data_IF_606932751915
#
_entry.id   IF_606932751915
#
_cell.length_a   1.000
_cell.length_b   1.000
_cell.length_c   1.000
_cell.angle_alpha   90.00
_cell.angle_beta   90.00
_cell.angle_gamma   90.00
#
_symmetry.space_group_name_H-M   'P 1'
#
loop_
_entity.id
_entity.type
_entity.pdbx_description
1 polymer ?
#
# COMPACT_ATOMS: atom_id res chain seq x y z
N UNK A 1 -2.24 2.10 -16.01
CA UNK A 1 -2.07 3.23 -14.54
C UNK A 1 -0.90 3.13 -13.90
N UNK A 2 0.32 3.66 -13.56
CA UNK A 2 1.38 3.35 -13.16
C UNK A 2 1.71 3.39 -11.75
N UNK A 3 2.73 2.43 -10.97
CA UNK A 3 2.67 2.80 -9.31
C UNK A 3 2.52 4.19 -9.23
N UNK A 4 3.60 4.79 -10.16
CA UNK A 4 4.07 6.11 -9.59
C UNK A 4 2.21 6.95 -9.60
N UNK A 5 1.08 6.93 -10.23
CA UNK A 5 -0.09 7.13 -10.95
C UNK A 5 -0.88 6.80 -9.62
N UNK A 6 -0.68 5.23 -9.09
CA UNK A 6 -1.36 4.81 -8.44
C UNK A 6 -1.15 5.27 -6.51
N UNK A 7 0.39 5.52 -6.89
CA UNK A 7 1.15 6.49 -5.41
C UNK A 7 0.58 7.68 -5.28
N UNK A 8 0.25 8.45 -6.28
CA UNK A 8 -0.38 9.90 -5.80
C UNK A 8 -1.78 9.43 -5.68
N UNK A 9 -2.41 8.74 -6.67
CA UNK A 9 -3.99 8.86 -5.88
C UNK A 9 -3.98 8.63 -4.53
N UNK A 10 -3.58 7.35 -3.98
CA UNK A 10 -3.14 6.89 -2.48
C UNK A 10 -2.62 7.66 -1.75
N UNK A 11 -2.13 8.31 -2.10
CA UNK A 11 -0.99 9.47 -1.14
C UNK A 11 -2.45 10.30 -0.78
N UNK A 12 -3.87 10.82 -1.79
CA UNK A 12 -4.46 11.80 -2.01
C UNK A 12 -6.10 11.33 -0.92
N UNK A 13 -5.75 9.78 -1.20
CA UNK A 13 -6.99 9.15 -0.68
C UNK A 13 -7.07 8.81 0.77
N UNK A 14 -5.84 8.50 1.29
CA UNK A 14 -5.32 7.90 2.91
C UNK A 14 -4.42 9.27 2.98
N UNK A 15 -4.89 10.83 2.79
CA UNK A 15 -4.55 11.69 3.40
C UNK A 15 -5.29 12.10 4.99
N UNK A 16 -4.46 11.95 5.48
CA UNK A 16 -4.36 12.27 7.07
C UNK A 16 -4.82 10.84 7.94
N UNK A 17 -4.75 10.18 7.43
CA UNK A 17 -4.45 8.05 7.64
C UNK A 17 -2.85 7.81 7.93
N UNK A 18 -1.98 8.42 6.97
CA UNK A 18 -1.01 7.42 6.36
C UNK A 18 -0.49 8.56 8.03
N UNK A 19 0.83 7.43 8.19
CA UNK A 19 2.23 7.78 9.36
C UNK A 19 2.93 8.15 8.31
N UNK A 20 4.54 8.78 9.05
CA UNK A 20 5.45 8.94 8.29
C UNK A 20 6.44 7.25 8.89
N UNK A 21 7.38 7.92 7.06
CA UNK A 21 9.12 7.58 7.75
C UNK A 21 9.93 8.40 8.13
N UNK A 22 10.80 7.96 9.08
CA UNK A 22 12.09 8.93 9.61
C UNK A 22 13.42 8.28 9.10
N UNK A 23 14.48 9.06 8.64
CA UNK A 23 15.44 8.85 8.21
C UNK A 23 16.60 9.39 9.27
N UNK A 24 18.02 8.49 8.89
CA UNK A 24 18.54 8.48 10.43
C UNK A 24 19.25 9.68 10.47
N UNK A 25 18.49 10.71 9.41
CA UNK A 25 19.28 12.48 10.04
C UNK A 25 17.85 12.85 10.22
N UNK A 26 17.16 12.55 11.23
CA UNK A 26 15.46 13.00 11.29
C UNK A 26 14.72 13.66 10.55
N UNK A 27 14.98 13.49 8.85
CA UNK A 27 13.89 13.75 8.04
C UNK A 27 12.71 12.88 7.89
N UNK A 28 12.01 13.60 7.70
CA UNK A 28 10.38 13.00 7.54
C UNK A 28 9.68 12.69 6.47
N UNK A 29 9.56 11.51 6.15
CA UNK A 29 8.51 11.58 4.55
C UNK A 29 7.12 10.65 4.60
N UNK A 30 6.43 11.45 3.91
CA UNK A 30 4.77 10.59 4.29
C UNK A 30 5.29 8.82 4.06
N UNK A 31 3.86 8.28 4.71
CA UNK A 31 4.61 6.47 5.03
C UNK A 31 3.84 5.95 3.76
N UNK A 32 4.30 6.43 2.59
CA UNK A 32 3.43 5.76 1.56
C UNK A 32 4.57 5.75 0.52
N UNK A 33 4.77 4.32 -0.02
CA UNK A 33 6.82 4.11 -0.76
C UNK A 33 6.22 3.17 -1.84
N UNK A 34 6.63 3.27 -3.53
CA UNK A 34 6.56 2.51 -4.77
C UNK A 34 8.22 1.68 -4.01
N UNK A 35 7.83 0.66 -4.03
CA UNK A 35 8.63 -0.61 -3.83
C UNK A 35 8.91 -0.72 -2.72
N UNK A 36 10.47 -1.01 -1.60
CA UNK A 36 10.66 -0.77 -0.57
C UNK A 36 11.06 0.46 -0.15
N UNK A 37 11.19 1.37 1.19
CA UNK A 37 11.98 2.28 1.76
C UNK A 37 13.54 1.75 2.40
N UNK A 38 14.03 2.96 1.90
CA UNK A 38 15.67 2.22 2.25
C UNK A 38 15.34 1.56 4.00
N UNK A 39 16.62 0.87 4.10
CA UNK A 39 16.60 -0.01 5.19
C UNK A 39 16.93 0.74 6.75
N UNK A 40 17.57 1.88 6.67
CA UNK A 40 17.70 3.14 7.69
C UNK A 40 16.57 4.23 7.87
N UNK A 41 15.60 3.71 7.21
CA UNK A 41 14.04 4.45 7.60
C UNK A 41 13.41 3.74 8.59
N UNK A 42 12.70 3.85 9.71
CA UNK A 42 11.90 3.85 10.44
C UNK A 42 10.58 3.95 10.38
N UNK A 43 9.42 3.22 10.08
CA UNK A 43 7.95 3.80 10.09
C UNK A 43 7.61 3.71 10.68
N UNK A 44 6.17 4.74 10.93
CA UNK A 44 5.29 4.94 12.09
C UNK A 44 3.80 4.87 11.34
N UNK A 45 3.04 4.63 12.31
CA UNK A 45 1.54 4.40 12.55
C UNK A 45 1.67 3.91 10.66
N UNK A 46 0.25 4.34 10.20
CA UNK A 46 -0.09 3.75 8.74
C UNK A 46 0.97 3.53 7.40
N UNK A 47 1.63 2.47 7.24
CA UNK A 47 2.25 2.66 6.34
C UNK A 47 1.60 1.89 4.83
N UNK A 48 1.99 1.97 3.78
CA UNK A 48 1.12 2.02 2.80
C UNK A 48 2.46 1.44 1.57
N UNK A 49 2.64 0.58 1.23
CA UNK A 49 3.54 0.07 0.37
C UNK A 49 2.90 -0.42 -1.36
N UNK A 50 3.32 0.04 -2.39
CA UNK A 50 2.81 -0.16 -3.37
C UNK A 50 3.53 -1.06 -4.21
N UNK A 51 3.78 -2.29 -4.53
CA UNK A 51 4.07 -3.55 -5.31
C UNK A 51 4.98 -2.29 -6.74
N UNK A 52 6.07 -3.00 -6.80
CA UNK A 52 6.98 -2.81 -8.13
C UNK A 52 6.90 -4.24 -8.70
N UNK A 53 7.59 -4.66 -10.09
CA UNK A 53 7.93 -6.00 -10.43
C UNK A 53 8.97 -7.00 -9.22
N UNK A 54 8.40 -8.11 -8.80
CA UNK A 54 7.53 -8.88 -9.46
C UNK A 54 5.93 -8.89 -8.25
N UNK A 55 5.53 -8.03 -7.83
CA UNK A 55 4.57 -7.43 -7.18
C UNK A 55 2.85 -7.11 -7.78
N UNK A 56 3.40 -6.91 -9.20
CA UNK A 56 2.87 -6.55 -10.33
C UNK A 56 2.17 -7.65 -11.55
N UNK A 57 1.22 -7.90 -11.55
CA UNK A 57 1.05 -9.28 -12.73
C UNK A 57 0.41 -8.33 -13.65
N UNK A 58 0.27 -8.52 -14.89
CA UNK A 58 -0.10 -8.12 -15.93
C UNK A 58 -0.79 -10.26 -16.71
N UNK A 59 -1.85 -9.88 -16.80
CA UNK A 59 -2.54 -11.05 -17.84
C UNK A 59 -3.09 -10.24 -18.64
N UNK A 60 -2.91 -11.28 -19.67
CA UNK A 60 -3.65 -10.63 -21.57
C UNK A 60 -4.72 -10.68 -21.34
N UNK A 61 -5.82 -9.96 -22.30
CA UNK A 61 -6.63 -9.90 -22.25
C UNK A 61 -7.18 -10.89 -23.69
N UNK A 62 -8.03 -11.88 -23.37
CA UNK A 62 -7.66 -12.73 -24.69
C UNK A 62 -8.67 -12.14 -25.65
N UNK A 63 -9.36 -11.59 -25.61
CA UNK A 63 -10.63 -10.75 -26.37
C UNK A 63 -10.21 -9.80 -27.47
N UNK A 64 -9.44 -8.80 -26.60
CA UNK A 64 -9.21 -7.95 -27.12
C UNK A 64 -7.60 -7.44 -27.39
N UNK A 65 -6.76 -8.58 -27.29
CA UNK A 65 -5.24 -8.20 -26.86
C UNK A 65 -4.72 -7.55 -26.41
N UNK A 66 -5.00 -6.41 -25.22
CA UNK A 66 -5.03 -5.71 -24.38
C UNK A 66 -4.02 -6.62 -23.30
N UNK A 67 -3.14 -5.84 -22.14
CA UNK A 67 -2.43 -6.84 -20.98
C UNK A 67 -3.32 -5.54 -20.00
N UNK A 68 -3.70 -6.41 -19.31
CA UNK A 68 -4.39 -5.92 -17.76
C UNK A 68 -3.14 -5.71 -16.71
N UNK A 69 -3.08 -4.54 -16.00
CA UNK A 69 -1.98 -4.26 -15.14
C UNK A 69 -2.70 -4.51 -14.11
N UNK A 70 -2.28 -5.22 -12.54
CA UNK A 70 -2.40 -5.48 -11.21
C UNK A 70 -1.87 -4.66 -10.61
N UNK A 71 -1.89 -4.42 -9.47
CA UNK A 71 -1.01 -3.62 -8.75
C UNK A 71 -1.54 -3.98 -7.10
N UNK A 72 -0.82 -4.69 -6.50
CA UNK A 72 -0.49 -5.20 -5.00
C UNK A 72 -0.12 -3.93 -3.81
N UNK A 73 -0.74 -3.81 -3.08
CA UNK A 73 -1.18 -2.74 -2.08
C UNK A 73 -0.63 -3.32 -0.91
N UNK A 74 0.06 -2.78 0.17
CA UNK A 74 0.42 -3.66 1.35
C UNK A 74 0.02 -2.32 2.29
N UNK A 75 -0.48 -2.40 2.71
CA UNK A 75 -0.98 -1.48 4.41
C UNK A 75 -0.98 -2.10 5.87
N UNK A 76 0.19 -1.37 6.42
CA UNK A 76 0.94 -1.91 7.68
C UNK A 76 1.23 -0.99 8.70
N UNK A 77 0.02 -1.64 9.55
CA UNK A 77 -0.11 -0.22 10.96
C UNK A 77 0.76 -0.97 11.80
N UNK A 78 1.62 0.17 12.15
CA UNK A 78 2.87 0.21 13.16
C UNK A 78 2.16 0.83 14.67
N UNK A 79 0.77 1.45 14.97
CA UNK A 79 -0.03 1.88 15.47
C UNK A 79 -1.37 1.81 15.66
N UNK A 80 -2.14 2.09 15.61
CA UNK A 80 -3.49 2.14 16.27
C UNK A 80 -4.07 1.16 14.62
N UNK A 81 -4.33 -0.06 15.32
CA UNK A 81 -5.32 -1.00 13.95
C UNK A 81 -6.24 -1.00 13.12
N UNK A 82 -6.84 0.04 13.80
CA UNK A 82 -8.49 0.77 13.30
C UNK A 82 -8.15 1.32 11.69
N UNK A 83 -6.73 2.52 12.03
CA UNK A 83 -6.30 2.93 10.63
C UNK A 83 -6.68 2.36 9.68
N UNK A 84 -5.84 1.04 9.79
CA UNK A 84 -5.71 0.32 8.44
C UNK A 84 -6.59 -0.31 8.39
N UNK A 85 -7.98 -0.42 8.77
CA UNK A 85 -9.35 -0.85 8.62
C UNK A 85 -10.03 0.30 7.48
N UNK A 86 -10.08 1.69 8.13
CA UNK A 86 -10.10 3.24 7.65
C UNK A 86 -9.93 3.17 6.20
N UNK A 87 -8.69 3.03 6.04
CA UNK A 87 -7.64 3.14 4.96
C UNK A 87 -8.30 1.74 3.96
N UNK A 88 -8.35 0.44 3.97
CA UNK A 88 -9.03 -0.57 3.45
C UNK A 88 -10.24 0.02 2.80
N UNK A 89 -11.34 0.57 3.63
CA UNK A 89 -12.66 0.86 3.00
C UNK A 89 -12.37 1.85 2.00
N UNK A 90 -11.41 2.66 2.28
CA UNK A 90 -11.20 4.02 1.47
C UNK A 90 -10.61 3.50 -0.01
N UNK A 91 -9.80 2.27 0.27
CA UNK A 91 -9.37 1.52 -1.17
C UNK A 91 -10.50 0.81 -1.81
N UNK A 92 -11.35 -0.06 -0.79
CA UNK A 92 -12.61 -0.58 -1.66
C UNK A 92 -13.12 -0.27 -2.03
N UNK A 93 -13.47 1.37 -1.73
CA UNK A 93 -14.70 2.38 -1.45
C UNK A 93 -14.29 2.70 -3.62
N UNK A 94 -12.98 2.80 -3.97
CA UNK A 94 -12.67 3.65 -4.73
C UNK A 94 -12.33 2.46 -6.15
N UNK A 95 -12.04 1.32 -5.67
CA UNK A 95 -11.58 -0.28 -6.80
C UNK A 95 -12.86 -0.74 -6.17
N UNK A 96 -13.77 -0.62 -6.42
CA UNK A 96 -14.75 -1.82 -5.95
C UNK A 96 -14.75 -3.54 -6.24
N UNK A 97 -13.80 -3.90 -7.37
CA UNK A 97 -13.05 -4.96 -7.73
C UNK A 97 -11.87 -5.43 -7.36
N UNK A 98 -11.56 -4.07 -6.34
CA UNK A 98 -10.48 -4.96 -5.69
C UNK A 98 -10.55 -6.06 -4.41
N UNK A 99 -9.08 -6.77 -4.53
CA UNK A 99 -9.15 -8.16 -3.38
C UNK A 99 -8.57 -7.65 -2.11
N UNK A 100 -9.25 -7.63 -1.12
CA UNK A 100 -7.80 -7.73 -0.31
C UNK A 100 -7.76 -9.23 1.04
N UNK A 101 -6.87 -9.21 1.19
CA UNK A 101 -7.06 -10.01 1.80
C UNK A 101 -6.12 -9.96 3.74
N UNK A 102 -6.05 -9.95 4.59
CA UNK A 102 -5.25 -9.67 6.05
C UNK A 102 -4.14 -11.07 6.26
N UNK A 103 -3.19 -10.04 6.32
CA UNK A 103 -1.94 -10.73 6.68
C UNK A 103 -2.05 -11.15 8.70
N UNK A 104 -1.40 -12.11 8.83
CA UNK A 104 -1.13 -12.03 10.14
C UNK A 104 -0.39 -11.04 10.93
N UNK A 105 -0.59 -10.35 11.89
CA UNK A 105 0.23 -9.29 12.84
C UNK A 105 1.64 -9.75 13.38
N UNK A 106 2.82 -8.73 12.79
CA UNK A 106 4.04 -10.02 13.20
C UNK A 106 4.31 -8.37 14.55
N UNK A 107 4.06 -9.11 15.13
CA UNK A 107 4.70 -8.12 16.65
C UNK A 107 5.93 -7.81 16.71
N UNK A 108 6.78 -8.77 16.46
CA UNK A 108 8.25 -8.67 16.60
C UNK A 108 8.76 -7.51 15.83
N UNK A 109 8.26 -7.08 14.43
CA UNK A 109 8.46 -5.86 13.79
C UNK A 109 7.93 -4.60 14.18
N UNK A 110 7.03 -5.11 15.43
CA UNK A 110 5.85 -4.08 15.70
C UNK A 110 4.98 -3.63 14.89
N UNK A 111 4.82 -4.97 14.14
CA UNK A 111 3.40 -4.66 13.27
C UNK A 111 2.26 -5.20 13.39
N UNK A 112 0.94 -4.53 14.12
CA UNK A 112 -0.15 -4.46 14.64
C UNK A 112 -1.30 -4.97 13.62
N UNK A 113 -1.61 -4.32 12.77
CA UNK A 113 -2.06 -5.17 11.48
C UNK A 113 -1.60 -5.43 10.16
N UNK A 114 -2.11 -5.76 8.95
CA UNK A 114 -1.77 -5.46 7.95
C UNK A 114 -2.91 -6.24 6.91
N UNK A 115 -2.63 -5.73 5.72
CA UNK A 115 -4.11 -6.49 4.79
C UNK A 115 -2.97 -6.23 3.45
N UNK A 116 -3.26 -7.26 2.25
CA UNK A 116 -2.64 -6.81 1.30
C UNK A 116 -4.13 -6.71 0.80
N UNK A 117 -3.66 -5.78 -0.67
CA UNK A 117 -5.21 -5.71 -1.42
C UNK A 117 -4.15 -5.29 -2.65
N UNK A 118 -5.21 -6.34 -3.69
CA UNK A 118 -4.75 -6.33 -5.06
C UNK A 118 -5.80 -5.34 -5.77
N UNK A 119 -5.13 -4.81 -6.70
CA UNK A 119 -5.92 -3.64 -7.29
C UNK A 119 -5.77 -3.76 -9.01
N UNK A 120 -6.69 -4.14 -9.33
CA UNK A 120 -6.66 -4.51 -10.95
C UNK A 120 -6.67 -2.91 -11.69
N UNK A 121 -5.88 -2.57 -12.73
CA UNK A 121 -6.26 -1.15 -13.33
C UNK A 121 -6.00 -0.93 -14.96
#
# INVERSE_FOLDING_TARGET
>A
MTAADLRSILATSLSGLLGTYTDTDGSTYPAIYVGNPPSSWTATGLECRIGIVPDMDQTPAYVTGAITETHRVRLVSHGAPTNTLTALRKVLSRWPTAQAREIPPNEGLGILAQHTITIPT
#
